data_IF_697318590267
#
_entry.id   IF_697318590267
#
_cell.length_a   1.000
_cell.length_b   1.000
_cell.length_c   1.000
_cell.angle_alpha   90.00
_cell.angle_beta   90.00
_cell.angle_gamma   90.00
#
_symmetry.space_group_name_H-M   'P 1'
#
loop_
_entity.id
_entity.type
_entity.pdbx_description
1 polymer ?
#
# COMPACT_ATOMS: atom_id res chain seq x y z
N UNK A 1 19.27 -4.55 -4.65
CA UNK A 1 19.43 -5.44 -4.21
C UNK A 1 18.55 -5.29 -3.10
N UNK A 2 18.18 -6.62 -2.71
CA UNK A 2 17.00 -6.82 -1.96
C UNK A 2 17.02 -6.93 -0.11
N UNK A 3 16.58 -6.01 0.55
CA UNK A 3 16.82 -6.10 1.69
C UNK A 3 16.72 -7.46 2.51
N UNK A 4 17.55 -8.19 3.26
CA UNK A 4 17.24 -9.73 3.83
C UNK A 4 17.06 -9.31 5.10
N UNK A 5 15.99 -10.69 5.11
CA UNK A 5 15.30 -11.12 6.50
C UNK A 5 13.89 -10.27 6.45
N UNK A 6 13.11 -9.68 5.62
CA UNK A 6 11.67 -9.06 5.10
C UNK A 6 10.87 -10.52 5.37
N UNK A 7 10.24 -10.52 5.91
CA UNK A 7 8.41 -11.08 5.31
C UNK A 7 7.45 -10.90 5.40
N UNK A 8 6.37 -10.85 4.75
CA UNK A 8 5.28 -10.72 4.26
C UNK A 8 4.76 -11.26 5.90
N UNK A 9 3.06 -10.36 6.10
CA UNK A 9 2.66 -10.60 7.36
C UNK A 9 2.35 -11.86 7.35
N UNK A 10 2.07 -12.98 6.73
CA UNK A 10 1.53 -14.22 6.81
C UNK A 10 2.75 -15.04 6.97
N UNK A 11 4.34 -14.53 7.22
CA UNK A 11 5.46 -15.39 7.48
C UNK A 11 6.14 -15.58 5.82
N UNK A 12 5.92 -15.46 5.15
CA UNK A 12 6.10 -16.16 3.92
C UNK A 12 8.09 -15.12 3.39
N UNK A 13 8.80 -15.07 3.05
CA UNK A 13 9.88 -14.53 2.68
C UNK A 13 9.71 -13.47 1.65
N UNK A 14 9.85 -12.00 1.62
CA UNK A 14 9.93 -11.13 1.04
C UNK A 14 11.34 -11.00 0.38
N UNK A 15 11.22 -12.37 -0.48
CA UNK A 15 12.77 -11.86 -1.73
C UNK A 15 12.81 -11.71 -2.98
N UNK A 16 13.33 -11.21 -3.92
CA UNK A 16 13.88 -11.39 -5.20
C UNK A 16 12.64 -12.31 -5.66
N UNK A 17 12.38 -13.52 -5.47
CA UNK A 17 11.77 -14.19 -6.46
C UNK A 17 10.03 -13.69 -5.64
N UNK A 18 9.88 -13.32 -4.37
CA UNK A 18 8.58 -12.66 -4.45
C UNK A 18 8.10 -11.48 -5.02
N UNK A 19 8.58 -10.61 -4.84
CA UNK A 19 9.36 -9.14 -5.93
C UNK A 19 9.04 -9.70 -7.70
N UNK A 20 9.82 -10.66 -7.67
CA UNK A 20 9.51 -11.04 -9.14
C UNK A 20 7.95 -11.93 -9.70
N UNK A 21 7.25 -12.06 -8.79
CA UNK A 21 5.72 -12.65 -9.01
C UNK A 21 5.09 -11.28 -8.70
N UNK A 22 5.00 -10.46 -8.30
CA UNK A 22 4.65 -9.15 -8.01
C UNK A 22 4.80 -8.49 -9.36
N UNK A 23 5.95 -8.59 -9.83
CA UNK A 23 6.22 -7.70 -11.33
C UNK A 23 5.80 -8.34 -12.14
N UNK A 24 5.75 -9.44 -12.28
CA UNK A 24 4.91 -10.38 -13.76
C UNK A 24 3.45 -10.31 -13.90
N UNK A 25 2.45 -10.60 -12.67
CA UNK A 25 1.77 -9.68 -12.50
C UNK A 25 1.20 -8.45 -12.56
N UNK A 26 2.14 -7.45 -12.35
CA UNK A 26 2.34 -5.63 -12.88
C UNK A 26 2.08 -6.25 -14.30
N UNK A 27 3.28 -6.89 -14.66
CA UNK A 27 3.37 -7.00 -16.47
C UNK A 27 1.96 -7.49 -17.17
N UNK A 28 1.64 -8.62 -16.93
CA UNK A 28 0.25 -8.93 -17.20
C UNK A 28 -0.67 -8.29 -17.11
N UNK A 29 -1.12 -6.85 -16.57
CA UNK A 29 -1.50 -5.97 -16.42
C UNK A 29 -0.67 -4.56 -16.60
N UNK A 30 -0.24 -4.22 -17.20
CA UNK A 30 0.91 -3.32 -17.57
C UNK A 30 -0.38 -2.41 -18.28
N UNK A 31 -1.10 -2.61 -19.50
CA UNK A 31 -2.19 -1.24 -19.79
C UNK A 31 -3.02 -0.73 -18.65
N UNK A 32 -3.21 -1.04 -17.37
CA UNK A 32 -3.40 -0.12 -16.25
C UNK A 32 -3.18 0.86 -16.20
N UNK A 33 -2.01 0.90 -16.24
CA UNK A 33 -0.55 2.07 -15.61
C UNK A 33 -0.12 2.46 -16.65
N UNK A 34 -0.18 2.40 -17.86
CA UNK A 34 0.14 3.14 -18.82
C UNK A 34 0.32 4.85 -18.53
N UNK A 35 -0.11 5.65 -17.38
CA UNK A 35 0.15 6.47 -16.41
C UNK A 35 1.41 6.76 -16.01
N UNK A 36 2.41 5.45 -15.97
CA UNK A 36 3.82 5.77 -15.53
C UNK A 36 4.61 5.47 -16.63
N UNK A 37 5.68 6.21 -16.85
CA UNK A 37 6.29 6.08 -17.70
C UNK A 37 7.52 4.98 -17.78
N UNK A 38 7.73 4.64 -16.42
CA UNK A 38 8.57 3.17 -16.44
C UNK A 38 7.45 1.80 -17.38
N UNK A 39 6.26 1.84 -17.19
CA UNK A 39 5.99 0.99 -17.49
C UNK A 39 5.94 0.39 -19.39
N UNK A 40 6.61 1.76 -19.95
CA UNK A 40 6.68 1.87 -21.35
C UNK A 40 7.70 1.60 -21.75
N UNK A 41 9.02 1.86 -20.56
CA UNK A 41 10.27 1.40 -21.27
C UNK A 41 10.69 -0.09 -20.34
N UNK A 42 9.51 -0.60 -19.63
CA UNK A 42 10.00 -1.82 -19.01
C UNK A 42 9.73 -3.06 -19.95
N UNK A 43 10.94 -3.21 -20.13
CA UNK A 43 11.14 -4.80 -21.30
C UNK A 43 10.84 -6.10 -20.81
N UNK A 44 11.51 -6.23 -19.29
CA UNK A 44 11.33 -7.20 -18.34
C UNK A 44 12.20 -7.46 -16.84
N UNK A 45 11.94 -8.59 -16.39
CA UNK A 45 11.99 -8.79 -14.93
C UNK A 45 12.99 -9.99 -14.14
N UNK A 46 14.00 -10.22 -14.27
CA UNK A 46 14.56 -11.11 -13.58
C UNK A 46 15.19 -11.24 -11.73
N UNK A 47 15.08 -12.26 -11.48
CA UNK A 47 15.63 -12.74 -10.15
C UNK A 47 16.58 -13.72 -10.29
N UNK A 48 17.84 -13.39 -10.50
CA UNK A 48 19.15 -14.93 -10.48
C UNK A 48 19.08 -15.41 -9.04
N UNK A 49 18.99 -14.51 -8.34
CA UNK A 49 19.15 -14.80 -6.92
C UNK A 49 18.18 -14.78 -6.13
N UNK A 50 17.58 -14.62 -4.08
CA UNK A 50 16.82 -14.78 -3.62
C UNK A 50 17.49 -12.97 -2.90
N UNK A 51 18.36 -12.83 -3.33
CA UNK A 51 18.70 -11.18 -2.91
C UNK A 51 18.24 -10.10 -4.00
N UNK A 52 19.12 -10.66 -5.30
CA UNK A 52 19.08 -9.78 -6.71
C UNK A 52 17.96 -9.59 -7.14
N UNK A 53 16.97 -8.44 -7.45
CA UNK A 53 16.06 -8.62 -8.56
C UNK A 53 16.46 -7.15 -9.33
N UNK A 54 16.28 -7.68 -10.83
CA UNK A 54 16.77 -7.25 -11.83
C UNK A 54 15.52 -6.38 -12.72
N UNK A 55 15.77 -5.10 -12.97
CA UNK A 55 14.60 -4.78 -13.89
C UNK A 55 15.21 -3.93 -15.54
N UNK A 56 14.73 -4.82 -16.33
CA UNK A 56 15.34 -4.52 -17.49
C UNK A 56 14.56 -3.40 -18.49
N UNK A 57 15.20 -2.31 -19.04
CA UNK A 57 14.47 -0.97 -19.21
C UNK A 57 15.37 -0.99 -20.57
N UNK A 58 14.34 -0.41 -21.87
CA UNK A 58 14.31 -0.55 -23.19
C UNK A 58 15.77 0.49 -23.35
N UNK A 59 15.46 1.79 -22.71
CA UNK A 59 16.54 2.74 -22.76
C UNK A 59 16.80 3.44 -20.84
N UNK A 60 18.10 4.22 -21.12
CA UNK A 60 17.86 4.72 -19.39
C UNK A 60 16.71 5.58 -18.79
N UNK A 61 16.38 5.36 -17.51
CA UNK A 61 15.43 5.71 -16.96
C UNK A 61 15.84 6.40 -15.52
N UNK A 62 15.96 7.81 -15.56
CA UNK A 62 16.44 8.76 -14.56
C UNK A 62 15.74 8.50 -13.31
N UNK A 63 14.11 8.61 -13.44
CA UNK A 63 13.02 8.65 -12.34
C UNK A 63 13.07 7.12 -11.90
N UNK A 64 13.57 6.12 -12.19
CA UNK A 64 12.91 4.97 -12.06
C UNK A 64 12.60 4.76 -10.26
N UNK A 65 13.51 4.98 -9.58
CA UNK A 65 13.59 4.75 -8.29
C UNK A 65 12.49 5.77 -7.88
N UNK A 66 12.07 6.41 -8.49
CA UNK A 66 10.94 7.40 -7.70
C UNK A 66 9.68 6.97 -7.89
N UNK A 67 9.45 6.58 -8.92
CA UNK A 67 8.88 5.72 -9.56
C UNK A 67 8.06 4.74 -9.30
N UNK A 68 9.42 3.90 -8.55
CA UNK A 68 9.24 2.50 -7.78
C UNK A 68 8.38 2.63 -6.20
N UNK A 69 8.58 3.98 -5.65
CA UNK A 69 8.19 4.48 -4.65
C UNK A 69 6.19 4.68 -4.50
N UNK A 70 5.78 4.80 -5.95
CA UNK A 70 4.66 5.00 -5.77
C UNK A 70 3.74 3.66 -5.37
N UNK A 71 2.91 3.56 -4.44
CA UNK A 71 2.19 2.28 -3.77
C UNK A 71 1.24 1.11 -5.34
N UNK A 72 0.96 2.70 -5.95
CA UNK A 72 0.14 1.87 -6.88
C UNK A 72 0.71 1.25 -8.47
N UNK A 73 1.33 0.53 -9.14
CA UNK A 73 1.03 -0.45 -8.88
C UNK A 73 2.29 -1.43 -7.50
N UNK A 74 3.11 -1.01 -7.37
CA UNK A 74 4.06 -1.34 -6.82
C UNK A 74 4.26 -1.40 -4.96
N UNK A 75 3.19 -1.67 -4.37
CA UNK A 75 2.38 -2.31 -3.26
C UNK A 75 2.59 -3.76 -3.11
N UNK A 76 3.91 -4.12 -3.01
CA UNK A 76 4.41 -5.87 -2.96
C UNK A 76 3.36 -6.41 -1.82
N UNK A 77 2.61 -7.56 -2.57
CA UNK A 77 2.24 -8.59 -1.58
C UNK A 77 2.31 -9.89 -1.69
N UNK A 78 2.19 -10.83 -0.78
CA UNK A 78 2.80 -12.26 -0.50
C UNK A 78 2.12 -13.15 -1.86
N UNK A 79 3.12 -13.35 -2.55
CA UNK A 79 2.55 -14.29 -3.99
C UNK A 79 1.38 -15.39 -3.59
N UNK A 80 1.61 -16.01 -2.48
CA UNK A 80 -0.17 -16.93 -1.84
C UNK A 80 -0.92 -16.14 -1.69
N UNK A 81 -1.04 -14.82 -1.65
CA UNK A 81 -2.34 -13.61 -1.64
C UNK A 81 -2.81 -13.98 -3.34
N UNK A 82 -1.83 -14.25 -4.27
CA UNK A 82 -2.00 -13.94 -5.03
C UNK A 82 -3.48 -14.85 -6.31
N UNK A 83 -4.08 -14.85 -6.99
CA UNK A 83 -5.24 -15.62 -7.59
C UNK A 83 -4.41 -16.20 -8.63
N UNK A 84 -4.18 -17.51 -8.58
CA UNK A 84 -2.98 -17.92 -9.59
C UNK A 84 -1.82 -17.36 -9.95
N UNK A 85 -1.71 -16.79 -9.34
CA UNK A 85 0.04 -16.03 -9.80
C UNK A 85 -0.07 -14.94 -10.26
N UNK A 86 -1.52 -14.16 -10.33
CA UNK A 86 -2.46 -13.22 -11.00
C UNK A 86 -3.05 -12.15 -9.88
N UNK A 87 -2.91 -10.61 -10.52
CA UNK A 87 -3.86 -9.90 -9.36
C UNK A 87 -4.96 -9.34 -10.23
N UNK A 88 -5.15 -10.03 -11.45
CA UNK A 88 -5.97 -9.53 -12.37
C UNK A 88 -7.64 -9.43 -12.04
N UNK A 89 -8.24 -10.55 -11.20
CA UNK A 89 -8.94 -10.66 -10.76
C UNK A 89 -8.88 -10.59 -9.66
N UNK A 90 -8.45 -9.81 -8.55
CA UNK A 90 -7.92 -9.04 -7.31
C UNK A 90 -7.09 -10.19 -6.55
N UNK A 91 -7.60 -9.97 -5.20
CA UNK A 91 -6.50 -10.60 -3.92
C UNK A 91 -7.17 -12.14 -3.30
N UNK A 92 -6.23 -13.23 -2.35
CA UNK A 92 -7.18 -13.58 -1.98
C UNK A 92 -7.18 -12.67 -0.64
N UNK A 93 -5.81 -11.96 -0.44
CA UNK A 93 -5.79 -10.78 1.32
C UNK A 93 -5.47 -10.63 0.80
N UNK A 94 -4.98 -8.85 1.93
CA UNK A 94 -3.93 -7.99 2.02
C UNK A 94 -2.66 -8.43 2.86
N UNK A 95 -1.90 -9.17 2.32
CA UNK A 95 -0.67 -9.25 2.71
C UNK A 95 0.49 -8.79 2.43
N UNK A 96 0.76 -7.85 3.10
CA UNK A 96 1.92 -7.28 2.82
C UNK A 96 3.21 -7.18 3.60
N UNK A 97 4.25 -6.32 3.73
CA UNK A 97 5.26 -5.81 4.55
C UNK A 97 5.26 -4.89 5.26
N UNK A 98 4.10 -4.27 5.63
CA UNK A 98 4.17 -2.97 6.17
C UNK A 98 4.09 -2.82 7.48
N UNK A 99 3.93 -1.95 8.02
CA UNK A 99 3.99 -1.61 10.21
C UNK A 99 2.45 -2.34 10.78
N UNK A 100 1.53 -2.19 9.66
CA UNK A 100 0.12 -2.63 9.72
C UNK A 100 -0.39 -3.99 9.00
N UNK A 101 -1.14 -4.48 9.98
CA UNK A 101 -1.94 -5.54 8.53
C UNK A 101 -3.35 -5.70 8.77
N UNK A 102 -3.97 -5.65 7.77
CA UNK A 102 -5.99 -5.40 8.09
C UNK A 102 -6.27 -7.10 8.80
N UNK A 103 -6.89 -6.29 9.96
CA UNK A 103 -7.21 -7.39 10.77
C UNK A 103 -8.74 -7.75 10.40
N UNK A 104 -9.45 -6.70 10.17
CA UNK A 104 -11.18 -6.45 10.21
C UNK A 104 -11.45 -5.50 8.72
N UNK A 105 -12.61 -5.74 8.02
CA UNK A 105 -12.94 -5.11 6.83
C UNK A 105 -14.15 -5.51 6.84
N UNK A 106 -15.18 -4.07 7.26
CA UNK A 106 -16.61 -4.23 6.63
C UNK A 106 -16.64 -3.04 5.29
N UNK A 107 -17.44 -3.39 3.90
CA UNK A 107 -17.18 -2.50 3.19
C UNK A 107 -17.90 -1.56 3.55
N UNK A 108 -17.96 -0.22 2.78
CA UNK A 108 -18.56 0.95 3.37
C UNK A 108 -18.80 1.67 4.74
N UNK A 109 -18.14 0.39 5.77
CA UNK A 109 -18.12 1.05 7.04
C UNK A 109 -16.82 1.12 7.49
N UNK A 110 -16.12 0.05 8.26
CA UNK A 110 -14.64 0.60 8.56
C UNK A 110 -13.77 -0.71 8.05
N UNK A 111 -12.59 -0.07 8.48
CA UNK A 111 -11.18 -1.23 8.39
C UNK A 111 -10.58 -1.30 9.94
N UNK A 112 -10.26 -2.39 10.37
CA UNK A 112 -9.18 -2.17 11.19
C UNK A 112 -7.99 -2.76 10.79
N UNK A 113 -6.78 -1.93 11.47
CA UNK A 113 -5.45 -2.31 11.09
C UNK A 113 -4.68 -2.75 12.73
N UNK A 114 -3.81 -3.57 13.04
CA UNK A 114 -3.32 -4.04 13.90
C UNK A 114 -1.83 -3.81 13.84
N UNK A 115 -0.71 -3.42 14.18
CA UNK A 115 0.59 -3.52 14.47
C UNK A 115 1.21 -4.93 13.98
N UNK A 116 2.02 -4.73 13.16
CA UNK A 116 2.49 -6.24 11.97
C UNK A 116 3.73 -6.87 13.27
N UNK A 117 3.33 -7.74 13.62
CA UNK A 117 4.63 -7.93 14.93
C UNK A 117 5.74 -8.67 14.10
N UNK A 118 5.41 -9.30 12.86
CA UNK A 118 6.88 -8.96 11.99
C UNK A 118 7.80 -7.63 11.37
N UNK A 119 6.92 -6.53 11.42
CA UNK A 119 7.50 -5.91 10.97
C UNK A 119 8.73 -5.65 11.05
N UNK A 120 9.84 -5.63 9.62
CA UNK A 120 11.44 -4.76 9.77
C UNK A 120 11.64 -3.58 9.97
N UNK A 121 10.84 -2.79 10.22
CA UNK A 121 11.49 -1.50 11.10
C UNK A 121 10.84 -1.45 12.33
N UNK A 122 11.22 -0.02 12.83
CA UNK A 122 10.38 -0.03 14.15
C UNK A 122 9.14 0.11 14.64
N UNK A 123 9.16 -1.04 15.59
CA UNK A 123 7.34 -0.96 15.86
C UNK A 123 6.68 0.01 16.07
N UNK A 124 5.89 -0.19 14.90
CA UNK A 124 4.27 1.25 15.63
C UNK A 124 4.52 1.52 17.07
N UNK A 125 4.24 3.28 17.99
CA UNK A 125 3.41 3.05 18.94
C UNK A 125 2.28 2.81 19.14
N UNK A 126 1.42 3.02 17.91
CA UNK A 126 -0.07 2.77 18.20
C UNK A 126 -0.62 1.37 17.51
N UNK A 127 -1.20 0.84 18.12
CA UNK A 127 -0.76 -0.80 18.09
C UNK A 127 -2.59 -1.28 17.01
N UNK A 128 -3.31 -0.18 17.57
CA UNK A 128 -4.50 -0.54 16.37
C UNK A 128 -4.66 0.57 16.27
N UNK A 129 -5.54 0.71 14.65
CA UNK A 129 -6.00 1.94 13.62
C UNK A 129 -7.41 1.83 13.14
N UNK A 130 -8.39 2.22 13.56
CA UNK A 130 -9.98 1.73 12.81
C UNK A 130 -9.87 3.12 12.15
N UNK A 131 -9.82 2.75 10.84
CA UNK A 131 -10.71 3.78 9.76
C UNK A 131 -12.05 3.23 9.61
N UNK A 132 -12.94 4.50 10.20
CA UNK A 132 -14.42 4.32 9.58
C UNK A 132 -14.57 5.49 8.76
N UNK A 133 -15.59 4.93 7.99
CA UNK A 133 -16.07 5.32 6.62
C UNK A 133 -17.44 6.29 6.98
N UNK A 134 -16.90 7.88 6.95
CA UNK A 134 -18.08 8.92 6.83
C UNK A 134 -18.85 10.03 6.56
N UNK A 135 -19.43 9.45 5.13
CA UNK A 135 -19.76 9.98 4.09
C UNK A 135 -19.74 11.71 4.21
N UNK A 136 -20.77 12.00 4.91
CA UNK A 136 -21.18 13.26 5.07
C UNK A 136 -20.14 14.30 5.98
N UNK A 137 -19.82 15.34 5.58
CA UNK A 137 -18.73 16.52 6.21
C UNK A 137 -18.82 16.61 7.32
N UNK A 138 -20.31 17.31 7.82
CA UNK A 138 -20.57 17.68 9.24
C UNK A 138 -20.82 16.71 10.33
N UNK A 139 -21.02 15.46 9.48
CA UNK A 139 -21.03 14.46 10.53
C UNK A 139 -19.74 14.44 11.16
N UNK A 140 -18.51 14.04 9.85
CA UNK A 140 -17.02 13.70 10.22
C UNK A 140 -16.43 14.56 11.55
N UNK A 141 -17.09 15.91 11.24
CA UNK A 141 -16.53 17.23 12.31
C UNK A 141 -17.44 16.72 13.51
N UNK A 142 -18.75 16.96 13.63
CA UNK A 142 -19.23 16.74 14.88
C UNK A 142 -18.13 15.19 15.72
N UNK A 143 -18.34 14.32 14.90
CA UNK A 143 -17.57 13.20 15.87
C UNK A 143 -16.11 13.26 16.03
N UNK A 144 -15.02 14.34 15.33
CA UNK A 144 -14.04 14.77 15.92
C UNK A 144 -14.26 15.23 16.96
N UNK A 145 -15.31 16.39 17.26
CA UNK A 145 -15.50 17.27 18.30
C UNK A 145 -15.93 16.48 19.63
N UNK A 146 -16.48 15.55 19.02
CA UNK A 146 -16.95 14.51 20.27
C UNK A 146 -16.03 13.84 20.95
N UNK A 147 -15.05 13.34 20.12
CA UNK A 147 -13.86 12.51 20.34
C UNK A 147 -14.09 10.95 20.27
N UNK A 148 -15.26 10.93 19.06
CA UNK A 148 -15.82 9.56 18.30
C UNK A 148 -14.31 8.89 17.48
N UNK A 149 -13.96 10.04 16.79
CA UNK A 149 -12.63 9.62 16.35
C UNK A 149 -11.98 10.51 16.57
N UNK A 150 -10.13 10.03 16.34
CA UNK A 150 -9.42 11.05 16.89
C UNK A 150 -8.26 11.70 15.91
N UNK A 151 -9.06 11.81 14.47
CA UNK A 151 -8.60 11.82 12.85
C UNK A 151 -9.52 12.26 12.01
N UNK A 152 -9.28 13.17 11.14
CA UNK A 152 -10.11 13.22 9.64
C UNK A 152 -8.68 13.12 8.73
N UNK A 153 -8.51 12.27 7.97
CA UNK A 153 -7.19 12.51 7.15
C UNK A 153 -8.07 11.95 5.34
N UNK A 154 -7.60 13.03 4.54
CA UNK A 154 -8.02 12.73 3.30
C UNK A 154 -8.16 13.78 2.40
N UNK A 155 -8.30 13.48 0.91
CA UNK A 155 -7.97 14.88 0.13
C UNK A 155 -9.82 15.29 0.14
N UNK A 156 -9.90 16.46 0.54
CA UNK A 156 -11.53 17.29 0.25
C UNK A 156 -12.19 16.84 1.78
N UNK A 157 -12.03 15.85 2.85
CA UNK A 157 -12.59 15.45 4.08
C UNK A 157 -12.71 16.10 4.63
N UNK A 158 -12.31 17.59 5.11
CA UNK A 158 -12.89 18.97 5.60
C UNK A 158 -12.89 19.90 4.72
N UNK A 159 -14.44 20.93 4.65
CA UNK A 159 -14.46 21.86 3.86
C UNK A 159 -13.66 23.19 4.52
N UNK A 160 -13.17 24.07 3.25
CA UNK A 160 -12.55 25.77 4.13
C UNK A 160 -13.11 25.86 5.13
N UNK A 161 -14.21 26.06 4.71
CA UNK A 161 -14.92 27.10 5.67
C UNK A 161 -15.36 26.51 7.29
N UNK A 162 -14.96 24.69 7.52
CA UNK A 162 -15.09 24.81 8.52
C UNK A 162 -13.20 24.35 8.93
N UNK A 163 -12.71 24.19 8.39
CA UNK A 163 -11.34 24.87 8.74
C UNK A 163 -11.09 25.93 8.90
N UNK A 164 -11.65 26.97 8.45
CA UNK A 164 -11.44 28.38 8.61
C UNK A 164 -12.20 28.27 10.45
N UNK A 165 -13.16 28.29 10.61
CA UNK A 165 -13.73 28.33 11.87
C UNK A 165 -13.24 27.71 12.99
N UNK A 166 -11.89 26.31 12.79
CA UNK A 166 -11.38 26.33 13.94
C UNK A 166 -10.30 26.64 14.16
N UNK A 167 -9.45 27.35 12.92
CA UNK A 167 -8.55 28.24 13.06
C UNK A 167 -8.41 29.71 13.97
N UNK A 168 -9.57 30.42 14.00
CA UNK A 168 -10.17 31.37 14.86
C UNK A 168 -10.62 30.51 15.80
N UNK A 169 -10.78 29.70 16.53
CA UNK A 169 -10.99 28.84 17.56
C UNK A 169 -9.79 28.91 18.43
N UNK A 170 -9.68 30.01 19.74
CA UNK A 170 -8.66 29.64 20.33
C UNK A 170 -8.78 28.57 21.28
#
# INVERSE_FOLDING_TARGET
HIRPGVTFSDGEKCDAYAIKANFDAILENKDRHTWLEMMHLLVGVDAPDENTFVIELSEPYYPLLTELGVTRPFAMISPKAMKNGSTKDGVEAYIGTGPYVLDEFVTDEYAVFKANPNYWGEQPAIKTITVKVIPDNQTRILALEKGEIDMIFGKNMIDADAINQYLDSD
#
